data_IF_173791566846
#
_entry.id   IF_173791566846
#
_cell.length_a   1.000
_cell.length_b   1.000
_cell.length_c   1.000
_cell.angle_alpha   90.00
_cell.angle_beta   90.00
_cell.angle_gamma   90.00
#
_symmetry.space_group_name_H-M   'P 1'
#
loop_
_entity.id
_entity.type
_entity.pdbx_description
1 polymer ?
#
# COMPACT_ATOMS: atom_id res chain seq x y z
N UNK A 1 -56.21 27.42 4.00
CA UNK A 1 -55.27 26.66 4.58
C UNK A 1 -54.73 27.31 5.82
N UNK A 2 -55.47 26.08 7.16
CA UNK A 2 -54.74 26.44 8.52
C UNK A 2 -53.00 26.53 8.63
N UNK A 3 -52.87 27.13 9.56
CA UNK A 3 -51.76 27.16 9.65
C UNK A 3 -50.41 25.86 10.22
N UNK A 4 -51.45 24.80 10.79
CA UNK A 4 -50.57 24.00 10.50
C UNK A 4 -50.51 23.32 8.92
N UNK A 5 -50.87 23.44 8.46
CA UNK A 5 -50.90 23.07 6.60
C UNK A 5 -49.49 23.97 6.10
N UNK A 6 -49.26 25.30 6.79
CA UNK A 6 -48.54 26.27 5.60
C UNK A 6 -46.80 25.32 6.83
N UNK A 7 -46.92 25.29 8.04
CA UNK A 7 -45.95 24.22 8.42
C UNK A 7 -45.26 23.45 8.43
N UNK A 8 -46.34 22.35 7.64
CA UNK A 8 -45.37 20.67 7.25
C UNK A 8 -45.09 21.21 6.07
N UNK A 9 -45.79 22.05 5.28
CA UNK A 9 -44.78 22.22 3.63
C UNK A 9 -43.53 23.03 3.65
N UNK A 10 -43.47 23.73 4.60
CA UNK A 10 -42.29 24.64 4.70
C UNK A 10 -41.07 23.60 5.57
N UNK A 11 -41.98 22.73 6.45
CA UNK A 11 -40.91 21.60 7.24
C UNK A 11 -40.33 20.49 5.90
N UNK A 12 -41.18 19.79 4.98
CA UNK A 12 -40.97 19.34 4.19
C UNK A 12 -40.40 19.67 3.11
N UNK A 13 -40.05 20.96 2.62
CA UNK A 13 -39.35 21.70 1.84
C UNK A 13 -38.11 21.69 2.19
N UNK A 14 -37.84 22.07 3.59
CA UNK A 14 -36.48 22.15 4.16
C UNK A 14 -35.83 20.66 4.29
N UNK A 15 -36.56 19.76 4.60
CA UNK A 15 -36.19 18.50 4.96
C UNK A 15 -35.25 17.98 3.22
N UNK A 16 -36.21 18.41 2.37
CA UNK A 16 -36.11 18.11 1.07
C UNK A 16 -34.68 18.55 0.35
N UNK A 17 -34.82 19.55 1.19
CA UNK A 17 -33.44 20.37 0.36
C UNK A 17 -32.25 20.10 1.03
N UNK A 18 -32.11 19.44 2.25
CA UNK A 18 -31.13 19.51 3.32
C UNK A 18 -30.63 18.13 3.03
N UNK A 19 -31.47 17.23 2.45
CA UNK A 19 -31.60 15.93 1.84
C UNK A 19 -30.53 15.99 0.10
N UNK A 20 -31.20 17.04 -0.07
CA UNK A 20 -30.23 16.86 -1.49
C UNK A 20 -29.00 17.48 -1.27
N UNK A 21 -28.79 18.39 -0.59
CA UNK A 21 -27.76 18.99 -0.09
C UNK A 21 -26.56 17.97 0.35
N UNK A 22 -27.24 17.32 1.65
CA UNK A 22 -25.93 15.93 2.49
C UNK A 22 -25.32 15.07 0.97
N UNK A 23 -26.65 14.77 0.32
CA UNK A 23 -25.87 13.77 -1.11
C UNK A 23 -24.82 14.84 -1.65
N UNK A 24 -25.28 15.94 -1.97
CA UNK A 24 -23.79 16.74 -2.72
C UNK A 24 -22.53 17.08 -2.01
N UNK A 25 -22.47 17.45 -1.10
CA UNK A 25 -21.44 17.44 -0.30
C UNK A 25 -20.06 16.39 -0.14
N UNK A 26 -20.68 15.29 -0.21
CA UNK A 26 -19.40 14.47 -0.09
C UNK A 26 -18.89 14.38 -2.03
N UNK A 27 -19.36 14.58 -2.38
CA UNK A 27 -19.03 14.45 -3.95
C UNK A 27 -18.38 16.11 -4.28
N UNK A 28 -18.88 16.96 -3.80
CA UNK A 28 -18.36 18.35 -3.86
C UNK A 28 -16.91 18.20 -3.37
N UNK A 29 -16.75 17.52 -2.01
CA UNK A 29 -15.08 17.43 -1.54
C UNK A 29 -14.82 16.53 -2.13
N UNK A 30 -14.70 15.27 -3.08
CA UNK A 30 -14.27 14.72 -3.84
C UNK A 30 -13.39 15.12 -4.41
N UNK A 31 -14.37 16.30 -5.30
CA UNK A 31 -14.26 16.68 -6.77
C UNK A 31 -13.63 17.71 -6.33
N UNK A 32 -13.59 18.52 -5.00
CA UNK A 32 -12.72 19.51 -4.50
C UNK A 32 -11.36 18.49 -3.87
N UNK A 33 -10.83 17.60 -3.58
CA UNK A 33 -9.64 16.46 -3.42
C UNK A 33 -9.01 16.64 -4.85
N UNK A 34 -9.59 16.07 -5.69
CA UNK A 34 -9.14 16.00 -7.25
C UNK A 34 -8.41 17.15 -7.96
N UNK A 35 -8.99 18.32 -7.29
CA UNK A 35 -9.18 19.39 -7.92
C UNK A 35 -8.16 20.33 -7.40
N UNK A 36 -7.39 19.92 -5.81
CA UNK A 36 -6.57 20.79 -5.32
C UNK A 36 -4.87 19.69 -6.34
N UNK A 37 -5.26 18.29 -6.47
CA UNK A 37 -3.88 17.92 -6.56
C UNK A 37 -3.50 18.28 -8.05
N UNK A 38 -4.45 18.00 -9.01
CA UNK A 38 -4.29 18.69 -10.15
C UNK A 38 -3.96 20.18 -10.12
N UNK A 39 -4.45 21.04 -9.54
CA UNK A 39 -3.71 22.30 -9.06
C UNK A 39 -2.23 22.19 -8.97
N UNK A 40 -1.68 21.23 -7.73
CA UNK A 40 -0.59 20.93 -7.72
C UNK A 40 0.40 20.62 -8.50
N UNK A 41 -0.24 19.11 -9.36
CA UNK A 41 0.57 18.72 -10.44
C UNK A 41 0.72 20.08 -11.76
N UNK A 42 -0.12 21.09 -11.87
CA UNK A 42 -0.16 22.23 -12.88
C UNK A 42 1.06 23.23 -12.27
N UNK A 43 0.71 23.66 -11.42
CA UNK A 43 2.00 24.20 -10.76
C UNK A 43 2.93 23.71 -10.54
N UNK A 44 3.55 22.49 -10.60
CA UNK A 44 4.85 21.70 -10.62
C UNK A 44 5.35 21.94 -12.08
N UNK A 45 4.17 21.35 -12.97
CA UNK A 45 4.68 21.53 -14.72
C UNK A 45 4.85 22.79 -14.97
N UNK A 46 4.09 24.32 -14.72
CA UNK A 46 4.72 25.12 -14.67
C UNK A 46 5.74 26.06 -14.25
N UNK A 47 6.00 25.87 -12.96
CA UNK A 47 7.54 26.05 -12.46
C UNK A 47 8.47 25.26 -13.19
N UNK A 48 8.80 23.94 -13.44
CA UNK A 48 9.70 23.46 -13.94
C UNK A 48 9.97 23.53 -15.49
N UNK A 49 8.43 23.90 -16.06
CA UNK A 49 8.05 23.95 -17.55
C UNK A 49 8.67 25.69 -17.93
N UNK A 50 8.79 26.82 -17.23
CA UNK A 50 9.50 27.90 -16.96
C UNK A 50 10.65 28.00 -16.46
N UNK A 51 11.29 27.10 -15.41
CA UNK A 51 12.76 26.85 -15.32
C UNK A 51 13.41 26.44 -16.31
N UNK A 52 13.35 25.07 -17.18
CA UNK A 52 13.95 24.25 -18.31
C UNK A 52 12.93 23.91 -19.54
N UNK A 53 12.28 24.96 -20.25
CA UNK A 53 11.42 24.32 -21.15
C UNK A 53 11.39 23.50 -22.08
N UNK A 54 12.90 23.69 -22.62
CA UNK A 54 13.60 23.06 -23.62
C UNK A 54 13.91 21.05 -23.56
N UNK A 55 13.70 21.18 -22.22
CA UNK A 55 14.21 19.90 -21.44
C UNK A 55 13.42 19.00 -20.86
N UNK A 56 12.17 19.87 -20.24
CA UNK A 56 11.09 19.74 -19.14
C UNK A 56 9.61 19.13 -19.64
N UNK A 57 9.60 20.10 -20.81
CA UNK A 57 8.36 19.85 -21.86
C UNK A 57 8.71 19.27 -22.83
N UNK A 58 9.69 17.81 -22.95
CA UNK A 58 9.53 17.55 -24.35
C UNK A 58 8.92 16.22 -23.53
N UNK A 59 8.39 15.80 -24.92
CA UNK A 59 7.54 14.60 -24.78
C UNK A 59 8.25 13.03 -23.85
N UNK A 60 9.47 13.08 -23.81
CA UNK A 60 10.47 12.24 -23.79
C UNK A 60 10.32 12.17 -21.69
N UNK A 61 10.47 12.92 -21.31
CA UNK A 61 10.10 13.67 -20.18
C UNK A 61 9.40 13.18 -19.69
N UNK A 62 7.78 13.34 -20.01
CA UNK A 62 6.62 12.50 -19.78
C UNK A 62 6.96 11.11 -19.64
N UNK A 63 6.97 10.80 -20.42
CA UNK A 63 7.15 8.99 -20.99
C UNK A 63 8.47 8.39 -19.78
N UNK A 64 9.27 9.14 -19.70
CA UNK A 64 10.33 8.91 -18.46
C UNK A 64 9.85 9.08 -17.11
N UNK A 65 8.59 10.02 -16.79
CA UNK A 65 8.03 9.79 -15.67
C UNK A 65 7.12 8.48 -15.47
N UNK A 66 6.11 8.52 -16.37
CA UNK A 66 5.39 7.14 -16.31
C UNK A 66 6.66 5.77 -16.30
N UNK A 67 7.40 5.71 -17.04
CA UNK A 67 8.29 4.68 -17.17
C UNK A 67 8.78 4.55 -15.77
N UNK A 68 9.55 5.40 -14.96
CA UNK A 68 10.24 5.74 -13.37
C UNK A 68 9.62 5.73 -12.14
N UNK A 69 7.82 5.89 -12.30
CA UNK A 69 6.67 5.88 -11.14
C UNK A 69 5.83 4.87 -11.36
N UNK A 70 5.97 4.00 -12.06
CA UNK A 70 4.69 3.29 -12.14
C UNK A 70 4.89 2.28 -10.71
N UNK A 71 6.05 1.85 -10.09
CA UNK A 71 6.48 0.97 -9.43
C UNK A 71 5.33 1.77 -7.67
N UNK A 72 5.50 2.97 -7.82
CA UNK A 72 4.99 4.20 -6.91
C UNK A 72 3.85 3.59 -7.02
N UNK A 73 3.23 3.90 -8.09
CA UNK A 73 1.71 4.15 -8.57
C UNK A 73 1.09 2.77 -8.21
N UNK A 74 1.45 1.60 -8.76
CA UNK A 74 0.90 0.17 -7.92
C UNK A 74 0.61 0.35 -6.60
N UNK A 75 2.00 0.12 -5.88
CA UNK A 75 2.10 0.50 -4.38
C UNK A 75 0.90 1.87 -3.72
N UNK A 76 0.57 3.01 -4.21
CA UNK A 76 -0.17 3.62 -4.19
C UNK A 76 -1.65 2.89 -4.02
N UNK A 77 -1.85 1.69 -5.04
CA UNK A 77 -2.99 1.47 -5.39
C UNK A 77 -3.48 0.81 -3.92
N UNK A 78 -2.51 0.44 -3.65
CA UNK A 78 -2.81 -0.79 -2.22
C UNK A 78 -3.11 0.44 -0.91
N UNK A 79 -2.11 1.01 -0.18
CA UNK A 79 -1.86 2.67 -0.04
C UNK A 79 -3.25 3.59 0.34
N UNK A 80 -3.87 3.37 -0.79
CA UNK A 80 -5.53 4.27 -0.76
C UNK A 80 -6.37 3.42 0.19
N UNK A 81 -6.38 2.14 -0.08
CA UNK A 81 -7.68 1.54 0.90
C UNK A 81 -7.04 1.94 1.96
N UNK A 82 -6.23 1.12 2.54
CA UNK A 82 -5.40 1.37 3.53
C UNK A 82 -5.52 2.97 4.26
N UNK A 83 -5.32 4.15 3.39
CA UNK A 83 -5.28 5.22 4.17
C UNK A 83 -6.98 5.49 4.36
N UNK A 84 -7.56 5.73 3.51
CA UNK A 84 -9.18 5.90 3.46
C UNK A 84 -9.32 4.74 4.76
N UNK A 85 -8.99 3.97 5.09
CA UNK A 85 -9.65 3.13 6.89
C UNK A 85 -9.02 3.80 8.19
N UNK A 86 -8.47 5.04 7.87
CA UNK A 86 -7.83 5.76 8.81
C UNK A 86 -6.37 4.54 9.28
N UNK A 87 -6.07 3.62 8.08
CA UNK A 87 -4.71 3.06 8.53
C UNK A 87 -3.26 3.29 7.90
N UNK A 88 -2.62 3.07 8.77
CA UNK A 88 -1.10 3.98 7.98
C UNK A 88 -0.65 2.64 8.06
N UNK A 89 0.31 2.39 6.65
CA UNK A 89 1.51 0.76 6.41
C UNK A 89 2.37 1.45 5.88
N UNK A 90 3.72 1.38 6.81
CA UNK A 90 4.87 1.72 6.78
C UNK A 90 5.09 0.23 5.92
N UNK A 91 5.17 -0.76 6.34
CA UNK A 91 5.94 -1.95 5.79
C UNK A 91 5.96 -2.09 4.37
N UNK A 92 5.21 -1.16 3.67
CA UNK A 92 5.30 -1.25 1.77
C UNK A 92 6.26 -1.51 0.96
N UNK A 93 7.35 -0.81 1.49
CA UNK A 93 8.55 -0.47 1.13
C UNK A 93 9.40 -1.73 1.37
N UNK A 94 9.42 -2.35 2.07
CA UNK A 94 10.15 -3.73 2.57
C UNK A 94 9.27 -5.10 2.23
N UNK A 95 8.08 -4.90 1.99
CA UNK A 95 7.15 -5.63 1.37
C UNK A 95 7.30 -5.78 0.21
N UNK A 96 7.47 -4.81 -0.50
CA UNK A 96 8.51 -4.56 -2.35
C UNK A 96 9.75 -5.33 -2.44
N UNK A 97 10.54 -5.40 -1.47
CA UNK A 97 12.30 -5.62 -1.33
C UNK A 97 11.65 -7.63 -1.03
N UNK A 98 11.30 -8.19 0.18
CA UNK A 98 10.52 -8.88 0.14
C UNK A 98 10.23 -9.66 -0.76
N UNK A 99 9.05 -9.57 -1.98
CA UNK A 99 8.09 -10.15 -2.83
C UNK A 99 9.24 -10.23 -4.06
N UNK A 100 9.56 -9.00 -4.43
CA UNK A 100 10.97 -9.13 -5.44
C UNK A 100 12.37 -10.34 -5.24
N UNK A 101 12.87 -10.12 -3.92
CA UNK A 101 13.63 -11.44 -3.44
C UNK A 101 12.68 -12.26 -3.96
N UNK A 102 11.81 -12.60 -3.23
CA UNK A 102 10.95 -14.39 -3.08
C UNK A 102 10.72 -14.54 -4.80
N UNK A 103 10.52 -13.45 -5.70
CA UNK A 103 10.25 -13.90 -6.85
C UNK A 103 11.68 -14.69 -7.80
N UNK A 104 12.74 -13.62 -7.41
CA UNK A 104 14.35 -13.60 -8.21
C UNK A 104 14.74 -14.94 -7.66
N UNK A 105 14.91 -15.30 -6.33
CA UNK A 105 15.17 -16.69 -5.90
C UNK A 105 14.31 -17.77 -6.61
N UNK A 106 12.77 -17.88 -6.23
CA UNK A 106 12.45 -18.53 -7.17
C UNK A 106 12.78 -18.83 -8.91
N UNK A 107 12.74 -17.69 -9.59
CA UNK A 107 13.47 -17.64 -11.08
C UNK A 107 14.40 -18.12 -11.07
N UNK A 108 15.46 -18.30 -10.45
CA UNK A 108 16.51 -18.17 -10.34
C UNK A 108 17.45 -19.52 -10.07
N UNK A 109 16.22 -20.14 -9.20
CA UNK A 109 17.07 -21.13 -8.37
C UNK A 109 18.44 -21.19 -7.36
N UNK A 110 18.25 -20.28 -6.34
CA UNK A 110 18.73 -20.09 -6.22
C UNK A 110 18.89 -21.26 -4.53
N UNK A 111 20.58 -21.62 -3.96
CA UNK A 111 20.60 -22.38 -2.84
C UNK A 111 19.65 -21.69 -1.35
N UNK A 112 18.55 -22.42 -0.94
CA UNK A 112 18.25 -21.69 0.25
C UNK A 112 19.43 -22.22 1.59
N UNK A 113 19.69 -20.69 2.20
CA UNK A 113 20.09 -21.02 2.98
C UNK A 113 20.41 -22.19 4.08
N UNK A 114 21.45 -22.54 4.68
CA UNK A 114 21.17 -23.56 5.81
C UNK A 114 20.92 -22.49 6.99
N UNK A 115 20.11 -22.28 7.60
CA UNK A 115 20.22 -21.55 9.32
C UNK A 115 20.55 -22.59 10.15
N UNK A 116 21.56 -21.61 10.90
CA UNK A 116 22.18 -22.90 12.64
C UNK A 116 20.65 -23.03 12.95
N UNK A 117 20.75 -23.85 13.86
CA UNK A 117 19.67 -24.45 15.42
C UNK A 117 19.14 -22.98 15.58
N UNK A 118 19.84 -22.03 16.23
CA UNK A 118 19.68 -20.74 17.54
C UNK A 118 18.27 -20.60 16.03
N UNK A 119 19.02 -20.14 15.02
CA UNK A 119 18.01 -18.94 13.86
C UNK A 119 16.84 -19.72 14.03
N UNK A 120 17.05 -20.90 13.45
CA UNK A 120 15.49 -21.72 13.15
C UNK A 120 14.84 -22.09 14.44
N UNK A 121 15.19 -21.96 16.02
CA UNK A 121 14.36 -21.39 17.06
C UNK A 121 14.00 -20.19 16.57
N UNK A 122 14.71 -19.15 16.70
CA UNK A 122 14.21 -17.64 16.82
C UNK A 122 12.67 -17.19 15.76
N UNK A 123 13.04 -18.22 14.40
CA UNK A 123 11.87 -18.28 13.28
C UNK A 123 10.98 -18.53 14.07
N UNK A 124 11.05 -20.00 14.85
CA UNK A 124 9.89 -20.32 14.96
C UNK A 124 9.11 -20.21 16.09
N UNK A 125 10.07 -19.46 17.15
CA UNK A 125 9.15 -18.72 18.14
C UNK A 125 8.59 -17.15 17.82
N UNK A 126 9.48 -16.56 16.73
CA UNK A 126 8.19 -16.00 15.98
C UNK A 126 6.88 -16.01 15.69
N UNK A 127 6.95 -17.20 14.85
CA UNK A 127 5.55 -17.74 14.20
C UNK A 127 5.09 -18.01 15.10
N UNK A 128 5.23 -18.79 16.27
CA UNK A 128 4.51 -19.10 17.22
C UNK A 128 3.83 -18.29 18.35
N UNK A 129 4.42 -17.25 18.65
CA UNK A 129 4.13 -15.98 19.32
C UNK A 129 3.33 -15.05 18.55
N UNK A 130 3.08 -15.10 17.26
CA UNK A 130 2.18 -14.43 15.89
C UNK A 130 1.08 -15.01 16.33
N UNK A 131 1.15 -16.51 15.55
CA UNK A 131 -0.36 -17.46 15.94
C UNK A 131 -0.86 -17.54 16.61
N UNK A 132 -0.36 -17.72 17.94
CA UNK A 132 -0.88 -18.03 19.85
C UNK A 132 -1.76 -16.13 19.91
N UNK A 133 -0.84 -15.67 19.62
CA UNK A 133 -1.39 -14.17 19.90
C UNK A 133 -2.74 -13.27 19.09
N UNK A 134 -2.44 -13.64 17.43
CA UNK A 134 -3.46 -13.43 17.08
C UNK A 134 -4.87 -14.11 17.55
N UNK A 135 -4.92 -15.43 17.71
CA UNK A 135 -5.69 -16.60 17.81
C UNK A 135 -6.30 -16.36 19.24
N UNK A 136 -5.89 -16.23 20.09
CA UNK A 136 -5.80 -16.10 21.86
C UNK A 136 -6.79 -14.19 21.04
N UNK A 137 -6.38 -12.97 21.13
CA UNK A 137 -7.47 -12.00 21.11
C UNK A 137 -8.32 -11.69 19.86
N UNK A 138 -8.32 -12.63 19.15
CA UNK A 138 -9.38 -12.84 18.11
C UNK A 138 -11.06 -14.09 18.55
N UNK A 139 -10.37 -15.03 19.40
CA UNK A 139 -11.03 -15.79 20.43
C UNK A 139 -11.66 -14.36 21.98
N UNK A 140 -11.02 -13.43 22.24
CA UNK A 140 -11.26 -13.09 23.44
C UNK A 140 -12.19 -11.89 23.21
N UNK A 141 -12.03 -11.39 21.78
CA UNK A 141 -12.99 -10.10 21.14
C UNK A 141 -14.43 -11.02 20.94
N UNK A 142 -14.55 -12.30 20.14
CA UNK A 142 -15.62 -12.80 20.70
C UNK A 142 -16.35 -13.15 21.69
N UNK A 143 -16.08 -12.78 22.80
CA UNK A 143 -16.35 -12.97 24.49
C UNK A 143 -16.17 -14.17 24.94
N UNK A 144 -14.98 -15.27 24.21
CA UNK A 144 -14.50 -16.70 25.04
C UNK A 144 -14.11 -16.07 26.03
N UNK A 145 -14.28 -17.43 27.13
CA UNK A 145 -13.40 -17.11 28.51
C UNK A 145 -12.25 -16.85 28.02
N UNK A 146 -11.57 -15.69 28.89
CA UNK A 146 -9.87 -16.14 28.88
C UNK A 146 -9.20 -17.10 28.79
N UNK A 147 -9.76 -18.33 29.87
CA UNK A 147 -8.49 -19.65 30.16
C UNK A 147 -8.88 -20.78 28.21
N UNK A 148 -9.96 -20.34 28.10
CA UNK A 148 -10.31 -20.41 26.86
C UNK A 148 -9.40 -20.40 25.60
N UNK A 149 -9.43 -18.77 25.53
CA UNK A 149 -8.76 -17.87 24.50
C UNK A 149 -6.90 -18.57 24.54
N UNK A 150 -6.54 -18.08 26.31
CA UNK A 150 -5.47 -18.81 26.29
C UNK A 150 -4.60 -19.95 25.57
N UNK A 151 -5.47 -21.24 25.86
CA UNK A 151 -5.27 -22.72 25.76
C UNK A 151 -5.71 -23.03 24.57
N UNK A 152 -6.49 -22.61 23.21
CA UNK A 152 -6.54 -22.34 22.23
C UNK A 152 -5.25 -21.93 21.23
N UNK A 153 -5.20 -20.18 21.85
CA UNK A 153 -3.94 -19.57 20.96
C UNK A 153 -3.00 -20.43 21.76
N UNK A 154 -2.61 -21.08 23.33
CA UNK A 154 -1.44 -22.05 22.86
C UNK A 154 -0.84 -22.91 21.70
N UNK A 155 -2.17 -23.63 21.70
CA UNK A 155 -2.21 -24.65 20.66
C UNK A 155 -1.60 -23.97 19.31
N UNK A 156 -2.61 -23.10 18.80
CA UNK A 156 -1.81 -22.67 17.55
C UNK A 156 -0.59 -22.17 17.54
N UNK A 157 -0.16 -21.43 18.69
CA UNK A 157 1.62 -21.30 18.87
C UNK A 157 2.38 -22.60 18.46
N UNK A 158 1.97 -23.68 19.11
CA UNK A 158 2.41 -24.69 19.17
C UNK A 158 2.85 -25.22 17.31
N UNK A 159 1.56 -25.38 16.92
CA UNK A 159 1.20 -25.93 15.86
C UNK A 159 2.39 -24.91 14.70
N UNK A 160 2.43 -23.55 14.77
CA UNK A 160 2.64 -22.56 14.06
C UNK A 160 4.00 -22.90 14.42
N UNK A 161 4.95 -23.05 15.45
CA UNK A 161 6.33 -23.24 15.56
C UNK A 161 6.72 -24.48 14.87
N UNK A 162 5.47 -25.59 14.89
CA UNK A 162 6.37 -27.01 14.48
C UNK A 162 6.12 -26.83 12.68
N UNK A 163 4.79 -25.73 12.51
CA UNK A 163 4.79 -25.90 11.14
C UNK A 163 5.73 -25.37 10.07
N UNK A 164 6.43 -24.07 10.85
CA UNK A 164 7.24 -23.50 10.82
C UNK A 164 8.94 -24.31 10.24
N UNK A 165 8.95 -25.02 11.77
CA UNK A 165 10.09 -25.71 12.05
C UNK A 165 10.33 -26.87 10.96
N UNK A 166 9.49 -27.25 10.30
CA UNK A 166 9.08 -28.75 9.79
C UNK A 166 9.39 -28.29 8.14
N UNK A 167 8.34 -27.36 7.43
CA UNK A 167 8.54 -26.92 6.33
C UNK A 167 10.18 -26.22 6.10
N UNK A 168 10.91 -25.56 7.34
CA UNK A 168 12.12 -25.68 7.34
C UNK A 168 13.36 -26.29 6.69
N UNK A 169 13.15 -27.50 8.01
CA UNK A 169 13.78 -29.00 7.48
C UNK A 169 14.05 -29.51 6.24
N UNK A 170 12.39 -29.22 5.49
CA UNK A 170 12.57 -29.66 4.55
C UNK A 170 12.64 -29.24 3.30
N UNK A 171 12.76 -27.63 3.52
CA UNK A 171 13.41 -26.65 2.51
C UNK A 171 15.16 -26.39 2.11
N UNK A 172 15.58 -26.82 3.66
CA UNK A 172 16.84 -25.82 4.06
C UNK A 172 17.83 -26.53 3.18
N UNK A 173 19.02 -25.85 2.95
CA UNK A 173 19.87 -26.80 2.11
C UNK A 173 19.63 -26.87 0.71
N UNK A 174 18.24 -26.86 0.55
CA UNK A 174 18.20 -27.68 -0.95
C UNK A 174 18.33 -26.91 -2.31
N UNK A 175 18.83 -27.17 -3.00
CA UNK A 175 18.65 -26.45 -4.49
C UNK A 175 17.35 -26.68 -5.09
N UNK A 176 16.63 -25.17 -5.00
CA UNK A 176 15.13 -25.02 -5.99
C UNK A 176 16.00 -25.08 -7.25
N UNK A 177 14.87 -25.82 -7.79
CA UNK A 177 15.05 -25.85 -9.46
C UNK A 177 14.56 -24.28 -9.96
N UNK A 178 14.94 -23.47 -10.97
CA UNK A 178 13.97 -22.37 -11.67
C UNK A 178 12.82 -22.89 -11.94
N UNK A 179 12.38 -21.99 -11.38
CA UNK A 179 10.29 -21.85 -11.74
C UNK A 179 10.15 -21.24 -13.00
N UNK A 180 9.19 -21.61 -13.84
CA UNK A 180 8.51 -20.35 -14.88
C UNK A 180 8.03 -19.09 -14.11
N UNK A 181 8.79 -17.92 -15.06
CA UNK A 181 8.79 -16.20 -14.54
C UNK A 181 7.14 -16.42 -14.08
N UNK A 182 6.26 -16.87 -15.25
CA UNK A 182 5.19 -16.91 -13.83
C UNK A 182 4.63 -17.10 -13.08
N UNK A 183 5.26 -18.27 -12.74
CA UNK A 183 5.30 -18.49 -11.24
C UNK A 183 6.48 -18.16 -9.92
N UNK A 184 7.43 -17.49 -10.41
CA UNK A 184 8.40 -16.39 -9.40
C UNK A 184 7.37 -15.42 -9.71
N UNK A 185 6.73 -15.00 -10.41
CA UNK A 185 5.51 -13.69 -10.16
C UNK A 185 4.61 -13.66 -9.44
N UNK A 186 3.88 -14.59 -9.43
CA UNK A 186 2.87 -15.22 -8.78
C UNK A 186 3.22 -15.40 -7.15
N UNK A 187 4.26 -15.56 -6.95
CA UNK A 187 5.51 -16.03 -5.26
C UNK A 187 5.18 -14.54 -4.77
N UNK A 188 5.93 -13.87 -5.89
CA UNK A 188 6.09 -12.29 -5.25
C UNK A 188 5.21 -12.02 -5.10
N UNK A 189 3.77 -12.05 -5.53
CA UNK A 189 2.58 -11.28 -5.35
C UNK A 189 2.28 -11.43 -4.17
N UNK A 190 2.39 -13.34 -4.02
CA UNK A 190 1.60 -13.87 -2.86
C UNK A 190 2.14 -13.78 -1.60
N UNK A 191 3.64 -13.66 -1.54
CA UNK A 191 4.52 -13.18 -0.46
C UNK A 191 3.72 -11.80 0.03
N UNK A 192 3.77 -10.73 -0.72
CA UNK A 192 3.09 -9.45 -0.48
C UNK A 192 1.83 -9.50 -0.16
N UNK A 193 0.95 -10.25 -0.11
CA UNK A 193 0.04 -10.44 0.24
C UNK A 193 -0.25 -11.23 1.56
N UNK A 194 0.82 -12.01 1.77
CA UNK A 194 0.91 -13.28 2.99
C UNK A 194 1.00 -12.12 4.34
N UNK A 195 2.10 -11.16 4.12
CA UNK A 195 2.53 -9.91 4.89
C UNK A 195 1.68 -8.92 4.94
N UNK A 196 0.62 -8.67 4.36
CA UNK A 196 -0.63 -7.98 4.37
C UNK A 196 -1.73 -8.45 4.82
N UNK A 197 -1.19 -9.96 4.88
CA UNK A 197 -2.50 -11.32 5.78
C UNK A 197 -2.31 -10.40 6.95
N UNK A 198 -0.91 -10.53 7.67
CA UNK A 198 -0.05 -10.87 8.50
C UNK A 198 -0.62 -9.45 9.40
N UNK A 199 0.11 -8.39 9.05
CA UNK A 199 -0.24 -6.91 9.10
C UNK A 199 -2.02 -6.73 9.80
N UNK A 200 -2.99 -7.05 8.57
CA UNK A 200 -4.22 -6.92 8.94
C UNK A 200 -4.91 -7.66 10.58
N UNK A 201 -4.60 -8.86 10.35
CA UNK A 201 -4.80 -10.07 11.62
C UNK A 201 -4.33 -9.53 12.50
N UNK A 202 -3.08 -8.96 13.08
CA UNK A 202 -2.06 -8.37 14.10
C UNK A 202 -2.83 -6.97 14.54
N UNK A 203 -3.28 -6.37 13.57
CA UNK A 203 -4.06 -4.94 13.56
C UNK A 203 -5.27 -5.15 13.96
N UNK A 204 -6.12 -6.91 13.73
CA UNK A 204 -7.73 -6.75 13.98
C UNK A 204 -8.04 -6.94 14.92
N UNK A 205 -6.75 -8.47 14.94
CA UNK A 205 -7.20 -9.57 16.33
C UNK A 205 -6.68 -9.04 17.32
N UNK A 206 -6.25 -8.16 17.74
CA UNK A 206 -5.20 -7.14 18.95
C UNK A 206 -5.14 -6.10 18.95
N UNK A 207 -6.31 -5.37 18.21
CA UNK A 207 -7.00 -4.36 18.37
C UNK A 207 -5.36 -2.92 18.38
N UNK A 208 -4.65 -3.71 17.64
CA UNK A 208 -3.26 -2.61 17.64
C UNK A 208 -3.32 -1.51 16.51
N UNK A 209 -2.29 0.06 17.20
CA UNK A 209 -2.36 0.98 16.05
C UNK A 209 -1.70 0.06 14.70
N UNK A 210 -2.38 0.46 14.18
CA UNK A 210 -1.76 0.54 12.82
C UNK A 210 -0.08 0.82 12.26
N UNK A 211 0.06 1.97 12.62
CA UNK A 211 1.07 2.38 12.57
C UNK A 211 2.28 1.77 13.61
N UNK A 212 2.57 1.18 14.96
CA UNK A 212 3.33 0.46 15.11
C UNK A 212 3.11 -1.01 14.68
N UNK A 213 2.37 -2.13 14.31
CA UNK A 213 2.60 -3.32 13.74
C UNK A 213 3.22 -2.93 12.27
N UNK A 214 2.61 -2.13 11.45
CA UNK A 214 3.88 -1.82 10.11
C UNK A 214 4.73 -1.64 10.26
N UNK A 215 5.19 -0.85 11.22
CA UNK A 215 6.68 -0.45 11.74
C UNK A 215 7.64 -1.36 11.99
N UNK A 216 6.81 -2.31 13.15
CA UNK A 216 7.26 -3.64 13.16
C UNK A 216 7.63 -4.71 12.32
N UNK A 217 6.57 -4.61 11.39
CA UNK A 217 6.88 -5.26 9.91
C UNK A 217 7.81 -4.73 9.25
N UNK A 218 7.55 -3.43 9.04
CA UNK A 218 8.82 -3.04 8.59
C UNK A 218 10.17 -3.53 8.58
N UNK A 219 10.85 -3.37 10.15
CA UNK A 219 11.78 -3.66 10.51
C UNK A 219 12.56 -5.31 10.35
N UNK A 220 11.10 -6.43 10.75
CA UNK A 220 11.45 -7.36 10.57
C UNK A 220 11.47 -8.02 9.46
N UNK A 221 10.56 -7.42 8.26
CA UNK A 221 10.31 -7.82 6.86
C UNK A 221 12.10 -7.97 6.32
N UNK A 222 12.14 -6.03 6.41
CA UNK A 222 13.66 -5.52 6.24
C UNK A 222 14.87 -7.03 6.68
N UNK A 223 14.83 -7.08 7.68
CA UNK A 223 15.83 -7.68 8.38
C UNK A 223 15.63 -9.36 7.46
N UNK A 224 14.61 -9.72 7.41
CA UNK A 224 14.81 -10.61 6.70
C UNK A 224 15.33 -10.92 5.84
N UNK A 225 14.96 -9.83 5.05
CA UNK A 225 15.07 -9.82 3.06
C UNK A 225 16.48 -9.64 2.83
N UNK A 226 17.47 -8.58 4.06
CA UNK A 226 18.88 -8.72 4.48
C UNK A 226 19.75 -10.27 4.55
N UNK A 227 18.77 -10.98 5.70
CA UNK A 227 19.20 -11.68 5.70
C UNK A 227 19.48 -13.03 4.87
N UNK A 228 18.34 -13.09 4.06
CA UNK A 228 17.96 -13.98 3.37
C UNK A 228 18.99 -13.84 1.78
N UNK A 229 19.45 -12.80 2.03
CA UNK A 229 20.51 -12.75 0.68
C UNK A 229 21.78 -12.38 1.11
N UNK A 230 22.02 -12.14 2.59
CA UNK A 230 23.16 -12.01 2.55
C UNK A 230 23.78 -10.48 2.21
N UNK A 231 22.28 -9.73 2.31
CA UNK A 231 22.63 -8.18 1.61
C UNK A 231 23.80 -8.08 0.28
N UNK A 232 23.38 -9.35 -0.32
CA UNK A 232 23.58 -8.87 -1.79
C UNK A 232 22.91 -8.89 -2.56
N UNK A 233 22.37 -8.24 -3.57
CA UNK A 233 21.74 -8.53 -4.76
C UNK A 233 21.39 -10.26 -5.11
N UNK A 234 19.71 -10.64 -5.68
CA UNK A 234 19.86 -11.50 -7.11
C UNK A 234 20.14 -11.03 -7.84
N UNK A 235 20.69 -11.32 -8.95
CA UNK A 235 20.95 -11.57 -10.23
C UNK A 235 20.53 -12.53 -11.26
N UNK A 236 20.55 -12.74 -12.54
CA UNK A 236 20.35 -13.47 -13.32
C UNK A 236 18.97 -13.91 -13.53
N UNK A 237 18.10 -12.58 -13.51
CA UNK A 237 16.75 -12.62 -13.72
C UNK A 237 16.72 -13.00 -15.51
N UNK A 238 15.65 -13.80 -15.77
CA UNK A 238 15.65 -14.52 -16.99
C UNK A 238 15.13 -13.36 -17.74
N UNK A 239 15.36 -13.61 -19.16
CA UNK A 239 14.93 -12.22 -19.67
C UNK A 239 13.86 -12.18 -20.12
N UNK A 240 12.47 -12.99 -19.97
CA UNK A 240 11.09 -13.13 -19.88
C UNK A 240 10.38 -12.34 -18.50
N UNK A 241 11.35 -12.10 -17.19
CA UNK A 241 11.03 -10.77 -16.63
C UNK A 241 11.65 -9.93 -17.03
N UNK A 242 12.86 -9.68 -17.60
CA UNK A 242 13.27 -8.44 -18.01
C UNK A 242 12.36 -7.55 -19.05
N UNK A 243 11.61 -8.30 -19.69
CA UNK A 243 10.53 -7.61 -21.09
C UNK A 243 9.84 -6.90 -20.46
N UNK A 244 8.87 -7.00 -19.66
CA UNK A 244 8.31 -6.73 -18.21
C UNK A 244 8.29 -4.92 -18.56
N UNK A 245 9.67 -4.48 -18.61
CA UNK A 245 10.56 -3.52 -18.65
C UNK A 245 10.72 -2.88 -19.88
N UNK A 246 11.76 -4.04 -20.46
CA UNK A 246 12.48 -3.15 -21.56
C UNK A 246 11.67 -3.79 -22.63
N UNK A 247 10.76 -4.22 -23.14
CA UNK A 247 9.62 -4.24 -24.13
C UNK A 247 9.01 -3.24 -24.16
N UNK A 248 7.98 -2.76 -26.00
CA UNK A 248 7.81 -1.55 -25.62
C UNK A 248 6.79 -1.73 -26.87
N UNK A 249 5.51 -1.37 -25.69
CA UNK A 249 3.92 -1.70 -26.26
C UNK A 249 3.32 -0.58 -26.45
N UNK A 250 3.20 0.57 -27.88
CA UNK A 250 2.46 1.94 -27.74
C UNK A 250 4.08 2.76 -27.68
N UNK A 251 4.97 2.30 -27.17
CA UNK A 251 5.67 3.49 -26.60
C UNK A 251 5.75 3.50 -25.05
N UNK A 252 5.44 2.93 -24.65
CA UNK A 252 5.23 2.36 -23.54
C UNK A 252 5.67 0.66 -22.98
N UNK A 253 6.26 0.67 -22.01
CA UNK A 253 6.91 -0.71 -21.08
C UNK A 253 5.53 -1.57 -20.41
N UNK A 254 5.21 -2.43 -20.98
CA UNK A 254 4.39 -3.67 -20.36
C UNK A 254 4.15 -3.25 -18.95
N UNK A 255 4.94 -2.69 -17.87
CA UNK A 255 4.93 -2.40 -16.66
C UNK A 255 3.74 -1.12 -16.45
N UNK A 256 3.92 -0.75 -17.25
CA UNK A 256 2.88 1.07 -17.36
C UNK A 256 1.72 0.37 -17.58
N UNK A 257 1.37 0.10 -18.38
CA UNK A 257 -0.03 -0.85 -19.01
C UNK A 257 -0.89 -1.72 -17.82
N UNK A 258 0.35 -2.97 -17.22
CA UNK A 258 -0.31 -3.34 -15.92
C UNK A 258 -0.88 -2.59 -14.66
N UNK A 259 0.44 -1.52 -14.79
CA UNK A 259 -0.15 -0.03 -13.86
C UNK A 259 -1.85 0.26 -14.17
N UNK A 260 -1.57 0.67 -15.17
CA UNK A 260 -3.11 1.43 -16.01
C UNK A 260 -4.21 0.50 -16.05
N UNK A 261 -4.12 -0.40 -16.05
CA UNK A 261 -4.79 -1.91 -15.73
C UNK A 261 -5.42 -1.79 -14.50
N UNK A 262 -4.20 -1.94 -13.14
CA UNK A 262 -5.24 -1.77 -12.30
C UNK A 262 -5.44 -0.69 -11.18
N UNK A 263 -4.94 0.35 -12.12
CA UNK A 263 -5.92 1.72 -11.66
C UNK A 263 -7.37 1.31 -11.96
N UNK A 264 -7.48 1.21 -13.58
CA UNK A 264 -8.62 1.04 -14.44
C UNK A 264 -9.73 -0.17 -13.71
N UNK A 265 -9.35 -1.44 -12.93
CA UNK A 265 -9.79 -1.89 -11.57
C UNK A 265 -10.04 -1.58 -10.57
N UNK A 266 -9.13 -0.84 -10.01
CA UNK A 266 -9.10 -0.58 -8.44
C UNK A 266 -9.97 0.72 -7.60
N UNK A 267 -10.03 1.43 -9.16
CA UNK A 267 -10.66 2.91 -8.97
C UNK A 267 -12.33 2.39 -9.10
N UNK A 268 -12.99 1.63 -9.75
CA UNK A 268 -14.27 1.08 -9.90
C UNK A 268 -14.40 0.36 -8.72
N UNK A 269 -13.53 -0.13 -8.00
CA UNK A 269 -13.78 -1.53 -7.42
C UNK A 269 -13.99 -0.46 -5.95
N UNK A 270 -12.80 1.23 -5.59
CA UNK A 270 -13.06 1.75 -4.44
C UNK A 270 -14.29 2.55 -4.54
N UNK A 271 -15.12 3.13 -5.84
CA UNK A 271 -15.67 3.97 -5.64
C UNK A 271 -17.15 3.16 -6.07
N UNK A 272 -17.73 1.90 -6.79
CA UNK A 272 -18.90 1.50 -7.24
C UNK A 272 -19.26 -0.09 -5.87
N UNK A 273 -18.15 -0.69 -5.33
CA UNK A 273 -18.34 -1.37 -4.73
C UNK A 273 -18.83 -1.96 -3.84
N UNK A 274 -19.24 -2.78 -2.79
CA UNK A 274 -19.47 -3.12 -1.83
C UNK A 274 -18.53 -2.67 -0.65
N UNK A 275 -17.32 -2.96 -0.75
CA UNK A 275 -16.13 -3.32 -0.29
C UNK A 275 -16.24 -1.91 0.07
N UNK A 276 -15.85 -0.56 -1.77
CA UNK A 276 -15.32 1.07 -1.20
C UNK A 276 -16.54 1.33 -0.21
N UNK A 277 -17.79 1.09 -0.14
CA UNK A 277 -18.75 1.66 0.97
C UNK A 277 -18.31 1.37 2.20
N UNK A 278 -17.61 0.43 1.99
CA UNK A 278 -17.21 -0.23 4.10
C UNK A 278 -16.31 0.63 4.01
N UNK A 279 -15.02 0.55 3.41
CA UNK A 279 -13.86 1.18 3.40
C UNK A 279 -14.24 2.71 3.47
N UNK A 280 -14.83 3.46 3.12
CA UNK A 280 -15.15 4.70 3.32
C UNK A 280 -15.95 5.38 4.73
N UNK A 281 -16.86 4.10 5.21
CA UNK A 281 -17.97 3.99 6.36
C UNK A 281 -16.55 3.99 7.56
N UNK A 282 -15.61 2.75 7.20
CA UNK A 282 -14.86 2.46 8.35
C UNK A 282 -13.85 3.84 8.58
N UNK A 283 -13.71 4.33 7.65
CA UNK A 283 -12.66 5.47 7.93
C UNK A 283 -13.23 6.73 8.20
N UNK A 284 -14.50 6.88 7.99
CA UNK A 284 -15.22 7.82 8.48
C UNK A 284 -16.03 7.71 10.24
N UNK A 285 -16.29 6.87 10.16
CA UNK A 285 -16.41 6.55 11.82
C UNK A 285 -17.06 5.05 12.31
N UNK A 286 -15.32 3.73 12.76
CA UNK A 286 -15.41 3.06 12.50
C UNK A 286 -16.74 2.72 13.59
N UNK A 287 -16.75 3.18 14.86
CA UNK A 287 -18.07 2.54 15.71
C UNK A 287 -19.17 2.68 15.31
N UNK A 288 -19.15 3.58 14.48
CA UNK A 288 -20.60 3.97 14.10
C UNK A 288 -21.33 2.50 12.37
N UNK A 289 -20.15 2.33 11.56
CA UNK A 289 -19.58 1.30 10.36
C UNK A 289 -20.35 0.02 11.38
N UNK A 290 -19.54 -0.26 12.73
CA UNK A 290 -19.61 -1.43 13.55
C UNK A 290 -21.42 -1.66 14.11
N UNK A 291 -21.70 -0.71 14.67
CA UNK A 291 -22.98 -0.35 14.97
C UNK A 291 -24.13 -0.93 14.02
N UNK A 292 -23.69 -0.02 12.47
CA UNK A 292 -24.71 -0.53 11.39
C UNK A 292 -24.43 -1.69 10.81
N UNK A 293 -23.84 -2.74 11.45
CA UNK A 293 -23.22 -4.31 10.95
C UNK A 293 -22.20 -4.50 10.05
N UNK A 294 -21.35 -3.34 9.46
CA UNK A 294 -20.18 -3.34 8.61
C UNK A 294 -19.15 -4.73 9.84
N UNK A 295 -18.60 -5.77 9.17
CA UNK A 295 -17.77 -6.61 9.78
C UNK A 295 -15.95 -5.53 9.84
N UNK A 296 -15.99 -4.27 10.42
CA UNK A 296 -14.73 -3.67 10.38
C UNK A 296 -13.25 -4.53 10.22
N UNK A 297 -13.30 -5.33 11.21
CA UNK A 297 -12.16 -6.22 11.37
C UNK A 297 -11.70 -7.24 9.97
N UNK A 298 -13.18 -7.89 9.18
CA UNK A 298 -12.72 -8.45 8.03
C UNK A 298 -12.24 -7.51 6.74
N UNK A 299 -13.03 -6.00 7.19
CA UNK A 299 -12.56 -5.25 5.45
C UNK A 299 -11.24 -4.57 5.59
N UNK A 300 -10.98 -4.30 7.14
CA UNK A 300 -10.03 -3.85 7.04
C UNK A 300 -8.60 -4.49 7.04
N UNK A 301 -8.76 -5.99 7.45
CA UNK A 301 -8.11 -6.63 7.17
C UNK A 301 -7.57 -7.04 5.19
N UNK A 302 -8.82 -7.01 4.61
CA UNK A 302 -8.84 -6.82 3.12
C UNK A 302 -7.76 -6.06 2.57
N UNK A 303 -8.16 -4.53 3.49
CA UNK A 303 -7.32 -3.58 2.55
C UNK A 303 -5.97 -4.08 2.66
N UNK A 304 -5.02 -4.01 4.28
CA UNK A 304 -4.13 -4.52 4.31
C UNK A 304 -3.44 -5.87 2.89
N UNK A 305 -4.29 -7.05 2.73
CA UNK A 305 -4.26 -7.96 2.07
C UNK A 305 -3.50 -7.14 0.38
N UNK A 306 -5.00 -6.31 0.33
CA UNK A 306 -4.65 -5.42 -1.17
C UNK A 306 -3.36 -4.71 -0.97
N UNK A 307 -3.05 -3.86 0.03
CA UNK A 307 -1.82 -3.06 -0.10
C UNK A 307 -0.66 -3.98 -0.03
N UNK A 308 -0.57 -5.31 0.55
CA UNK A 308 0.97 -5.88 0.38
C UNK A 308 0.38 -6.59 -1.31
N UNK A 309 -0.38 -7.14 -1.47
CA UNK A 309 -0.22 -7.93 -2.96
C UNK A 309 0.19 -6.70 -4.07
N UNK A 310 -0.66 -5.35 -3.82
CA UNK A 310 -0.06 -4.30 -5.02
C UNK A 310 1.55 -4.09 -4.62
N UNK A 311 1.95 -3.93 -3.28
CA UNK A 311 3.31 -3.77 -2.90
C UNK A 311 4.22 -4.54 -3.34
N UNK A 312 3.84 -6.36 -3.13
CA UNK A 312 4.36 -7.24 -4.14
C UNK A 312 4.29 -6.98 -5.60
N UNK A 313 3.39 -6.61 -6.32
CA UNK A 313 3.63 -6.66 -7.78
C UNK A 313 4.63 -5.60 -8.09
N UNK A 314 4.56 -4.43 -7.04
CA UNK A 314 5.39 -3.48 -7.36
C UNK A 314 6.96 -3.63 -7.67
N UNK A 315 7.32 -4.67 -6.35
CA UNK A 315 8.73 -4.84 -6.04
C UNK A 315 8.96 -5.99 -7.62
N UNK A 316 8.20 -6.91 -7.95
CA UNK A 316 8.59 -7.62 -8.93
C UNK A 316 8.87 -6.39 -10.46
N UNK A 317 7.44 -5.94 -10.18
CA UNK A 317 8.11 -5.00 -11.36
C UNK A 317 9.09 -4.08 -11.53
N UNK A 318 9.55 -4.04 -10.56
CA UNK A 318 11.16 -3.10 -10.30
C UNK A 318 12.10 -3.93 -10.57
N UNK A 319 12.06 -5.14 -9.96
CA UNK A 319 13.21 -6.06 -10.52
C UNK A 319 13.55 -6.34 -12.13
N UNK A 320 12.26 -6.19 -12.37
CA UNK A 320 12.62 -6.18 -14.42
C UNK A 320 13.30 -4.94 -14.57
N UNK A 321 13.14 -3.90 -14.22
CA UNK A 321 14.00 -2.27 -14.31
C UNK A 321 14.86 -2.59 -13.97
N UNK A 322 15.28 -2.89 -12.61
CA UNK A 322 16.98 -2.77 -12.44
C UNK A 322 17.82 -4.15 -12.70
N UNK A 323 17.17 -5.35 -13.40
CA UNK A 323 17.55 -6.23 -13.84
C UNK A 323 18.34 -7.33 -12.26
N UNK A 324 17.81 -7.03 -11.22
CA UNK A 324 18.18 -7.93 -10.44
C UNK A 324 17.22 -7.17 -9.12
N UNK A 325 16.93 -8.41 -8.35
CA UNK A 325 16.44 -8.08 -6.87
C UNK A 325 17.30 -7.18 -5.49
N UNK A 326 17.14 -5.95 -5.51
CA UNK A 326 18.13 -5.28 -4.15
C UNK A 326 17.48 -5.25 -3.25
N UNK A 327 17.79 -6.22 -2.31
CA UNK A 327 17.08 -5.76 -0.83
C UNK A 327 17.05 -4.19 -0.20
N UNK A 328 18.27 -3.82 -0.48
CA UNK A 328 18.65 -2.57 0.03
C UNK A 328 17.59 -0.83 -0.97
N UNK A 329 16.75 -1.44 -2.06
CA UNK A 329 16.71 -0.44 -2.68
C UNK A 329 15.34 0.77 -2.58
N UNK A 330 14.61 -0.32 -1.43
CA UNK A 330 13.28 0.90 -1.04
C UNK A 330 13.51 1.53 0.09
N UNK A 331 14.24 2.01 0.47
CA UNK A 331 14.49 2.89 1.58
C UNK A 331 13.73 3.64 1.38
N UNK A 332 12.79 4.46 2.33
CA UNK A 332 12.34 5.60 2.48
C UNK A 332 11.27 5.46 1.62
N UNK A 333 10.93 4.31 0.37
CA UNK A 333 9.95 4.73 -0.37
C UNK A 333 8.57 4.53 0.21
N UNK A 334 8.19 4.23 1.23
CA UNK A 334 7.14 4.16 2.23
C UNK A 334 6.51 5.85 2.68
N UNK A 335 7.48 6.22 2.95
CA UNK A 335 6.93 7.99 3.26
C UNK A 335 6.73 8.36 1.73
N UNK A 336 7.18 8.06 0.72
CA UNK A 336 6.72 8.73 -0.75
C UNK A 336 6.02 8.37 -1.43
N UNK A 337 5.31 7.21 -1.26
CA UNK A 337 3.76 6.30 -1.34
C UNK A 337 2.90 6.90 -0.74
N UNK A 338 3.02 7.25 0.41
CA UNK A 338 2.03 7.50 1.66
C UNK A 338 2.08 9.02 1.18
N UNK A 339 3.26 10.22 1.24
CA UNK A 339 3.20 11.21 0.71
C UNK A 339 2.12 11.61 -0.61
N UNK A 340 2.68 11.00 -1.67
CA UNK A 340 1.93 10.77 -2.95
C UNK A 340 0.12 10.61 -2.61
N UNK A 341 -0.21 9.65 -1.96
CA UNK A 341 -1.53 9.45 -1.45
C UNK A 341 -2.27 10.32 -0.97
N UNK A 342 -1.51 11.57 -0.25
CA UNK A 342 -1.97 12.32 0.77
C UNK A 342 -2.35 13.54 -0.13
N UNK A 343 -1.21 13.93 -0.47
CA UNK A 343 -1.54 14.86 -1.87
C UNK A 343 -1.86 14.90 -3.04
N UNK A 344 -2.20 13.52 -3.08
CA UNK A 344 -3.52 13.17 -3.88
C UNK A 344 -4.74 13.72 -3.48
N UNK A 345 -4.86 13.74 -1.91
CA UNK A 345 -5.88 14.82 -1.12
C UNK A 345 -6.75 13.13 -0.81
N UNK A 346 -6.40 11.87 -0.61
CA UNK A 346 -6.73 11.10 0.40
C UNK A 346 -6.16 11.54 1.67
N UNK A 347 -7.28 11.57 2.86
CA UNK A 347 -7.32 11.70 4.16
C UNK A 347 -6.37 10.98 5.11
N UNK A 348 -5.38 11.85 5.86
CA UNK A 348 -4.68 10.39 7.14
C UNK A 348 -5.44 10.09 8.10
N UNK A 349 -6.35 11.07 8.10
CA UNK A 349 -7.61 10.79 9.45
C UNK A 349 -8.94 9.83 8.90
N UNK A 350 -8.79 9.54 7.36
CA UNK A 350 -10.08 8.48 7.03
C UNK A 350 -11.26 9.05 6.24
N UNK A 351 -12.11 7.98 5.82
CA UNK A 351 -13.32 8.22 4.80
C UNK A 351 -13.14 9.58 4.11
N UNK A 352 -11.93 9.96 3.57
CA UNK A 352 -12.34 10.83 2.15
C UNK A 352 -10.86 10.20 1.64
N UNK A 353 -10.70 10.13 0.27
CA UNK A 353 -9.63 9.99 -1.27
C UNK A 353 -10.68 9.21 -2.47
N UNK A 354 -9.64 9.34 -3.47
CA UNK A 354 -10.04 8.93 -4.33
C UNK A 354 -8.39 8.65 -4.95
N UNK A 355 -9.07 6.73 -6.03
CA UNK A 355 -7.78 6.01 -6.43
C UNK A 355 -7.02 7.13 -7.43
N UNK A 356 -8.18 8.10 -8.53
CA UNK A 356 -7.46 9.28 -9.33
C UNK A 356 -6.70 10.07 -9.04
N UNK A 357 -7.34 10.76 -7.63
CA UNK A 357 -6.58 11.51 -6.93
C UNK A 357 -4.89 11.19 -6.66
N UNK A 358 -4.95 9.85 -5.73
CA UNK A 358 -3.74 9.25 -5.21
C UNK A 358 -2.46 8.87 -6.58
N UNK A 359 -3.18 8.52 -7.71
CA UNK A 359 -2.26 8.25 -9.06
C UNK A 359 -1.71 9.81 -9.19
N UNK A 360 -2.91 11.02 -9.16
CA UNK A 360 -2.09 12.47 -9.68
C UNK A 360 -0.85 12.71 -8.43
N UNK A 361 -1.13 12.74 -7.32
CA UNK A 361 -0.29 12.88 -6.46
C UNK A 361 0.98 12.11 -6.76
N UNK A 362 0.91 10.68 -7.12
CA UNK A 362 2.30 9.82 -7.31
C UNK A 362 2.54 11.04 -8.70
N UNK A 363 2.34 10.80 -9.62
CA UNK A 363 2.49 11.89 -11.04
C UNK A 363 3.39 13.08 -10.94
N UNK A 364 2.60 13.94 -9.28
CA UNK A 364 3.22 15.16 -9.23
C UNK A 364 4.96 14.86 -8.05
N UNK A 365 4.46 13.87 -7.63
CA UNK A 365 6.12 13.83 -7.18
C UNK A 365 7.12 13.11 -8.15
N UNK A 366 6.16 12.44 -8.96
CA UNK A 366 7.27 12.24 -10.50
C UNK A 366 7.82 13.07 -11.04
N UNK A 367 7.09 13.97 -11.76
CA UNK A 367 7.28 15.27 -11.88
C UNK A 367 8.22 16.04 -11.52
N UNK A 368 7.80 16.32 -9.99
CA UNK A 368 8.92 17.05 -9.35
C UNK A 368 10.49 16.44 -9.03
N UNK A 369 10.60 15.57 -8.92
CA UNK A 369 12.17 14.70 -8.97
C UNK A 369 12.64 14.99 -10.41
N UNK A 370 12.02 14.62 -11.51
CA UNK A 370 12.24 15.00 -12.89
C UNK A 370 12.86 16.09 -13.27
N UNK A 371 11.84 16.95 -12.59
CA UNK A 371 12.26 18.97 -12.58
C UNK A 371 13.51 19.22 -12.05
N UNK A 372 13.41 18.42 -10.42
CA UNK A 372 14.79 18.50 -9.80
C UNK A 372 16.27 18.36 -10.38
N UNK A 373 15.91 16.97 -10.96
CA UNK A 373 17.42 16.03 -11.95
C UNK A 373 17.16 17.26 -12.91
N UNK A 374 16.38 17.77 -13.88
CA UNK A 374 16.66 18.45 -14.96
C UNK A 374 17.34 19.61 -14.71
N UNK A 375 17.18 20.70 -13.54
CA UNK A 375 17.29 21.66 -12.65
C UNK A 375 18.76 20.91 -11.32
N UNK A 376 19.34 19.89 -11.60
CA UNK A 376 21.26 19.72 -11.23
C UNK A 376 20.97 19.65 -9.97
N UNK A 377 19.33 19.64 -9.31
CA UNK A 377 19.38 19.54 -7.86
C UNK A 377 19.68 18.07 -6.86
N UNK A 378 20.51 18.03 -5.89
CA UNK A 378 21.19 16.50 -5.45
C UNK A 378 20.12 16.04 -5.35
N UNK A 379 20.11 14.30 -5.15
CA UNK A 379 18.89 13.52 -5.01
C UNK A 379 18.85 13.99 -3.16
N UNK A 380 20.08 14.35 -2.56
CA UNK A 380 19.53 14.18 -1.12
C UNK A 380 19.06 15.62 -0.54
N UNK A 381 18.82 16.48 -1.75
CA UNK A 381 17.87 18.11 -1.31
C UNK A 381 16.87 17.69 -2.14
N UNK A 382 16.29 17.01 -2.48
CA UNK A 382 14.88 16.20 -3.23
C UNK A 382 14.31 15.95 -2.48
N UNK A 383 14.85 14.78 -1.30
CA UNK A 383 13.88 14.29 -0.12
C UNK A 383 14.04 14.98 1.38
N UNK A 384 14.30 16.32 1.37
CA UNK A 384 14.29 17.75 2.33
C UNK A 384 12.82 18.38 1.13
N UNK A 385 13.02 18.30 0.12
CA UNK A 385 11.66 19.13 -0.84
C UNK A 385 10.36 17.78 -0.42
N UNK A 386 10.56 16.78 -0.51
CA UNK A 386 9.40 15.78 -0.16
C UNK A 386 9.17 15.83 0.99
N UNK A 387 10.36 15.40 2.06
CA UNK A 387 9.30 15.73 3.33
C UNK A 387 8.83 16.83 4.07
N UNK A 388 9.03 18.38 3.41
CA UNK A 388 8.44 19.68 3.30
C UNK A 388 6.50 19.09 3.32
N UNK A 389 6.95 18.51 1.33
CA UNK A 389 5.44 18.55 1.03
C UNK A 389 4.63 17.93 1.92
N UNK A 390 5.24 16.97 2.54
CA UNK A 390 4.57 15.74 3.16
C UNK A 390 4.12 16.38 4.29
N UNK A 391 4.88 17.16 5.29
CA UNK A 391 4.83 17.99 6.27
C UNK A 391 3.39 19.21 5.96
N UNK A 392 2.99 20.15 4.64
CA UNK A 392 2.39 21.15 4.12
C UNK A 392 1.23 20.41 3.92
N UNK A 393 1.23 19.24 3.27
CA UNK A 393 -0.12 18.36 3.05
C UNK A 393 -0.49 17.57 4.11
N UNK A 394 -0.18 17.18 5.35
CA UNK A 394 -0.59 17.22 6.92
C UNK A 394 -1.28 18.26 7.34
N UNK A 395 -0.71 19.70 6.95
CA UNK A 395 -0.88 20.76 7.67
C UNK A 395 -2.28 21.11 6.91
N UNK A 396 -2.30 21.13 5.57
CA UNK A 396 -3.87 21.57 5.08
C UNK A 396 -4.89 20.69 5.21
N UNK A 397 -4.57 19.49 5.35
CA UNK A 397 -5.45 18.10 5.14
C UNK A 397 -6.29 18.61 7.15
N UNK A 398 -5.51 19.06 7.73
CA UNK A 398 -5.88 19.13 9.69
C UNK A 398 -6.69 20.83 9.01
N UNK A 399 -6.44 21.22 8.58
CA UNK A 399 -7.01 23.08 8.52
C UNK A 399 -8.58 22.43 7.91
N UNK A 400 -7.95 21.43 6.73
CA UNK A 400 -9.78 21.16 6.14
C UNK A 400 -10.89 20.56 7.13
N UNK A 401 -9.99 19.72 8.22
CA UNK A 401 -10.97 18.86 8.92
C UNK A 401 -11.26 20.22 10.07
N UNK A 402 -10.91 20.85 10.68
CA UNK A 402 -11.02 22.44 11.64
C UNK A 402 -11.72 23.33 10.85
N UNK A 403 -12.21 23.05 9.98
CA UNK A 403 -12.59 24.16 9.16
C UNK A 403 -14.81 23.56 8.40
N UNK A 404 -14.41 22.14 8.53
CA UNK A 404 -16.10 21.81 8.22
C UNK A 404 -16.85 21.12 9.06
#
# INVERSE_FOLDING_TARGET
MSQPELQLEYRGGAEAQDAGTARLKPLMRSIGSVAGALIGLILVLAIFGAWSPRLFLRADTFVNVLKYNYAYAVAAVGATFVIITAGIDLSVASVMALAGVACAMAVTGVTIPEFDVGQMIVIALGVALTCGLCTAGFLLQRGTSRTRSVAVGSAAAIAGAVVSGLLWWLIAGRKVAPMPVWAGVSIGIATGGLVGLFNGLLITSLSLPPFIVTLGTLGGVRGLVLYMTGSMPVDGLPDALLRMHSASWLGLPPNVWITVVLILIAAPVLHFSVMGRYVYAIGSNERTARLCGVSVERWKTICYVVAGLTAGLAGVMMDSRLHSAIPSEYQGWELTIIAAVVIGGTSLFGGEGTMIGSIIGVLMIGFLRSGCNLAGVEANLQQVFIGAIIVLAAAVDRFRHLSG
#
